data_IF_862900466894
#
_entry.id   IF_862900466894
#
_cell.length_a   1.000
_cell.length_b   1.000
_cell.length_c   1.000
_cell.angle_alpha   90.00
_cell.angle_beta   90.00
_cell.angle_gamma   90.00
#
_symmetry.space_group_name_H-M   'P 1'
#
loop_
_entity.id
_entity.type
_entity.pdbx_description
1 polymer ?
#
# COMPACT_ATOMS: atom_id res chain seq x y z
N UNK A 1 -71.04 -26.31 -9.51
CA UNK A 1 -71.05 -25.49 -10.29
C UNK A 1 -69.92 -24.72 -10.74
N UNK A 2 -69.26 -25.78 -11.46
CA UNK A 2 -68.22 -25.67 -12.60
C UNK A 2 -66.43 -25.64 -12.23
N UNK A 3 -65.59 -25.92 -12.25
CA UNK A 3 -64.04 -25.87 -12.52
C UNK A 3 -64.02 -25.11 -13.70
N UNK A 4 -62.63 -24.13 -14.10
CA UNK A 4 -61.40 -24.70 -14.91
C UNK A 4 -60.82 -23.76 -14.53
N UNK A 5 -59.04 -24.10 -14.72
CA UNK A 5 -58.18 -24.27 -15.82
C UNK A 5 -57.47 -22.70 -15.48
N UNK A 6 -56.21 -22.51 -15.40
CA UNK A 6 -55.30 -21.27 -15.92
C UNK A 6 -54.10 -22.29 -16.51
N UNK A 7 -53.75 -22.07 -17.81
CA UNK A 7 -52.63 -22.96 -18.56
C UNK A 7 -51.04 -21.97 -18.86
N UNK A 8 -50.30 -22.40 -18.47
CA UNK A 8 -49.24 -22.20 -19.20
C UNK A 8 -49.52 -21.60 -20.28
N UNK A 9 -48.16 -20.95 -21.04
CA UNK A 9 -47.96 -20.60 -22.26
C UNK A 9 -46.12 -20.27 -22.53
N UNK A 10 -45.29 -20.71 -22.92
CA UNK A 10 -44.10 -20.72 -23.34
C UNK A 10 -44.08 -20.67 -24.93
N UNK A 11 -43.61 -19.39 -25.34
CA UNK A 11 -43.45 -19.56 -27.19
C UNK A 11 -42.56 -18.44 -26.66
N UNK A 12 -41.05 -18.72 -27.33
CA UNK A 12 -40.03 -19.16 -28.60
C UNK A 12 -40.55 -18.32 -29.38
N UNK A 13 -39.51 -16.96 -29.35
CA UNK A 13 -39.05 -16.41 -30.76
C UNK A 13 -37.69 -16.67 -31.19
N UNK A 14 -37.51 -16.74 -32.07
CA UNK A 14 -36.73 -17.40 -33.41
C UNK A 14 -35.34 -16.14 -33.44
N UNK A 15 -34.40 -16.86 -34.31
CA UNK A 15 -32.85 -16.68 -35.09
C UNK A 15 -33.08 -15.36 -35.96
N UNK A 16 -32.08 -15.18 -36.05
CA UNK A 16 -31.37 -14.25 -37.33
C UNK A 16 -31.57 -12.64 -38.12
N UNK A 17 -30.49 -12.16 -38.01
CA UNK A 17 -29.81 -11.65 -38.99
C UNK A 17 -28.41 -11.04 -38.90
N UNK A 18 -27.45 -11.65 -39.17
CA UNK A 18 -26.09 -11.14 -39.54
C UNK A 18 -25.52 -9.81 -39.48
N UNK A 19 -24.27 -9.21 -38.76
CA UNK A 19 -22.97 -9.30 -38.61
C UNK A 19 -22.21 -8.53 -40.15
N UNK A 20 -21.56 -7.67 -39.94
CA UNK A 20 -20.16 -7.36 -40.17
C UNK A 20 -19.68 -6.12 -39.99
N UNK A 21 -18.54 -5.45 -40.07
CA UNK A 21 -17.44 -6.02 -38.94
C UNK A 21 -16.33 -4.37 -39.40
N UNK A 22 -15.78 -4.18 -37.98
CA UNK A 22 -14.71 -3.78 -37.63
C UNK A 22 -13.69 -4.01 -36.43
N UNK A 23 -12.72 -5.11 -36.69
CA UNK A 23 -11.27 -5.00 -36.15
C UNK A 23 -10.91 -4.07 -35.11
N UNK A 24 -9.99 -4.55 -34.16
CA UNK A 24 -9.14 -5.50 -33.99
C UNK A 24 -8.96 -5.88 -32.77
N UNK A 25 -8.61 -6.79 -32.06
CA UNK A 25 -7.46 -7.72 -31.55
C UNK A 25 -6.45 -6.89 -30.07
N UNK A 26 -6.71 -7.07 -28.81
CA UNK A 26 -5.79 -7.53 -28.20
C UNK A 26 -5.95 -8.33 -26.71
N UNK A 27 -6.55 -9.11 -27.02
CA UNK A 27 -6.35 -10.73 -26.23
C UNK A 27 -5.60 -12.22 -26.84
N UNK A 28 -4.30 -12.18 -26.27
CA UNK A 28 -3.63 -12.71 -26.06
C UNK A 28 -2.58 -12.88 -25.06
N UNK A 29 -2.46 -13.59 -23.98
CA UNK A 29 -2.17 -15.21 -23.75
C UNK A 29 -1.99 -15.24 -22.13
N UNK A 30 -2.50 -16.03 -21.23
CA UNK A 30 -2.00 -17.00 -20.49
C UNK A 30 -2.74 -17.86 -19.79
N UNK A 31 -2.46 -19.19 -20.86
CA UNK A 31 -2.86 -19.85 -20.50
C UNK A 31 -1.51 -21.59 -20.21
N UNK A 32 -1.27 -21.63 -19.00
CA UNK A 32 -0.89 -23.35 -18.31
C UNK A 32 0.54 -22.93 -18.46
N UNK A 33 0.63 -23.57 -17.00
CA UNK A 33 1.92 -24.88 -17.13
C UNK A 33 1.23 -25.37 -15.90
N UNK A 34 0.98 -26.70 -15.99
CA UNK A 34 0.54 -28.16 -14.75
C UNK A 34 1.63 -28.64 -14.28
N UNK A 35 1.25 -29.01 -12.81
CA UNK A 35 1.82 -29.66 -12.21
C UNK A 35 2.88 -31.09 -12.49
N UNK A 36 4.06 -31.39 -11.95
CA UNK A 36 4.34 -32.92 -11.56
C UNK A 36 4.35 -33.68 -12.04
N UNK A 37 6.03 -34.48 -11.80
CA UNK A 37 6.30 -35.83 -11.37
C UNK A 37 7.54 -36.12 -11.62
N UNK A 38 8.77 -36.92 -10.50
CA UNK A 38 8.75 -38.17 -10.47
C UNK A 38 10.38 -37.97 -9.43
N UNK A 39 10.12 -39.08 -8.39
CA UNK A 39 11.05 -39.90 -7.27
C UNK A 39 12.65 -39.54 -7.39
N UNK A 40 13.53 -39.13 -6.42
CA UNK A 40 14.33 -40.33 -6.12
C UNK A 40 15.44 -40.64 -6.69
N UNK A 41 16.34 -40.08 -5.88
CA UNK A 41 18.24 -40.24 -5.93
C UNK A 41 18.76 -39.92 -4.83
N UNK A 42 18.59 -40.87 -3.24
CA UNK A 42 19.81 -40.77 -2.47
C UNK A 42 20.69 -41.41 -2.95
N UNK A 43 21.79 -41.00 -2.65
CA UNK A 43 23.40 -41.86 -2.80
C UNK A 43 24.50 -40.79 -1.58
N UNK A 44 23.94 -41.37 -0.35
CA UNK A 44 25.65 -41.26 0.37
C UNK A 44 26.26 -41.46 -0.43
N UNK A 45 27.34 -41.15 -0.34
CA UNK A 45 29.33 -41.13 -0.56
C UNK A 45 29.81 -40.29 0.37
N UNK A 46 29.67 -40.68 1.43
CA UNK A 46 30.87 -39.86 2.57
C UNK A 46 32.71 -40.33 2.11
N UNK A 47 33.30 -39.18 1.46
CA UNK A 47 34.69 -39.25 1.48
C UNK A 47 35.68 -38.20 1.52
N UNK A 48 36.01 -38.46 2.44
CA UNK A 48 37.02 -37.43 3.17
C UNK A 48 37.79 -36.70 1.89
N UNK A 49 38.24 -35.38 2.23
CA UNK A 49 39.40 -35.56 1.48
C UNK A 49 39.87 -34.13 2.21
N UNK A 50 41.27 -34.61 2.19
CA UNK A 50 42.17 -33.47 2.97
C UNK A 50 41.77 -31.80 2.87
N UNK A 51 41.75 -31.17 3.29
CA UNK A 51 41.74 -29.94 3.70
C UNK A 51 43.45 -29.22 3.89
N UNK A 52 43.65 -28.68 1.80
CA UNK A 52 44.75 -28.07 1.95
C UNK A 52 44.18 -26.66 1.50
N UNK A 53 44.87 -25.51 2.44
CA UNK A 53 43.92 -23.93 2.42
C UNK A 53 44.52 -23.68 1.45
N UNK A 54 43.33 -22.84 0.55
CA UNK A 54 43.10 -21.68 0.08
C UNK A 54 42.36 -20.77 1.11
N UNK A 55 43.04 -19.59 1.08
CA UNK A 55 42.38 -18.49 1.98
C UNK A 55 40.99 -17.71 0.84
N UNK A 56 40.13 -17.90 1.24
CA UNK A 56 39.17 -17.18 0.38
C UNK A 56 38.72 -16.07 1.15
N UNK A 57 39.02 -14.34 1.20
CA UNK A 57 38.33 -13.27 1.80
C UNK A 57 37.15 -13.95 1.89
N UNK A 58 36.24 -13.60 3.00
CA UNK A 58 34.81 -13.51 3.04
C UNK A 58 33.94 -12.77 2.16
N UNK A 59 33.92 -13.30 1.49
CA UNK A 59 32.39 -12.73 0.19
C UNK A 59 31.26 -12.45 1.11
N UNK A 60 31.53 -10.87 1.08
CA UNK A 60 30.92 -9.50 2.05
C UNK A 60 29.32 -10.07 1.67
N UNK A 61 28.62 -10.83 2.88
CA UNK A 61 26.98 -10.99 2.74
C UNK A 61 26.21 -9.27 3.24
N UNK A 62 26.13 -8.90 1.81
CA UNK A 62 25.26 -7.48 1.78
C UNK A 62 23.97 -8.28 1.89
N UNK A 63 23.27 -7.43 2.97
CA UNK A 63 22.35 -7.56 3.09
C UNK A 63 21.28 -6.93 1.43
N UNK A 64 19.95 -7.63 1.18
CA UNK A 64 19.69 -7.06 -0.04
C UNK A 64 19.23 -5.27 0.01
N UNK A 65 19.59 -4.87 1.17
CA UNK A 65 19.23 -2.72 1.25
C UNK A 65 20.54 -2.67 0.96
N UNK A 66 22.12 -2.91 1.10
CA UNK A 66 23.39 -2.89 0.69
C UNK A 66 23.48 -3.01 -0.53
N UNK A 67 23.04 -3.66 -1.26
CA UNK A 67 23.17 -4.31 -2.85
C UNK A 67 22.20 -2.94 -3.46
N UNK A 68 21.24 -2.88 -2.92
CA UNK A 68 20.36 -1.61 -3.73
C UNK A 68 21.26 -0.54 -3.67
N UNK A 69 21.89 -0.03 -2.63
CA UNK A 69 22.55 1.25 -2.19
C UNK A 69 23.83 1.67 -3.55
N UNK A 70 24.19 0.37 -3.70
CA UNK A 70 25.60 0.62 -4.67
C UNK A 70 25.24 1.11 -6.01
N UNK A 71 23.99 0.66 -6.49
CA UNK A 71 23.79 1.14 -7.86
C UNK A 71 22.56 2.69 -7.95
N UNK A 72 21.88 2.93 -7.19
CA UNK A 72 20.90 3.98 -6.99
C UNK A 72 22.04 5.78 -7.15
N UNK A 73 20.89 6.08 -8.06
CA UNK A 73 21.07 7.65 -7.95
C UNK A 73 21.14 8.57 -6.64
N UNK A 74 22.64 9.06 -6.05
CA UNK A 74 22.05 10.02 -4.91
C UNK A 74 21.43 10.89 -5.37
N UNK A 75 20.39 11.26 -4.33
CA UNK A 75 19.73 12.53 -3.83
C UNK A 75 20.26 12.95 -2.93
N UNK A 76 20.81 14.52 -2.36
CA UNK A 76 21.33 14.71 -1.37
C UNK A 76 20.83 15.51 -0.68
N UNK A 77 19.58 15.96 -0.02
CA UNK A 77 18.63 16.88 0.82
C UNK A 77 19.72 18.09 1.18
N UNK A 78 19.62 19.45 1.48
CA UNK A 78 20.80 20.11 1.82
C UNK A 78 19.78 21.55 2.07
N UNK A 79 18.81 21.77 2.98
CA UNK A 79 18.33 22.57 3.59
C UNK A 79 16.48 22.95 2.94
N UNK A 80 17.39 23.88 2.17
CA UNK A 80 16.55 24.38 0.58
C UNK A 80 16.30 24.19 -0.31
N UNK A 81 17.46 23.01 -0.62
CA UNK A 81 18.04 23.12 -2.13
C UNK A 81 18.34 20.88 -1.86
N UNK A 82 19.06 20.76 -3.61
CA UNK A 82 19.54 19.09 -2.90
C UNK A 82 20.80 19.09 -4.14
N UNK A 83 21.56 18.25 -3.84
CA UNK A 83 22.25 17.72 -5.01
C UNK A 83 22.19 16.58 -5.58
N UNK A 84 22.30 16.41 -6.97
CA UNK A 84 22.26 15.21 -7.94
C UNK A 84 23.15 14.92 -9.14
N UNK A 85 23.49 14.08 -9.16
CA UNK A 85 24.50 14.08 -10.90
C UNK A 85 23.62 12.99 -11.58
N UNK A 86 22.63 13.47 -11.90
CA UNK A 86 21.58 12.46 -13.14
C UNK A 86 20.85 13.24 -13.67
N UNK A 87 20.57 13.13 -15.47
CA UNK A 87 20.14 14.20 -15.93
C UNK A 87 18.22 13.40 -16.23
N UNK A 88 17.73 12.40 -15.04
CA UNK A 88 16.59 12.15 -14.44
C UNK A 88 16.43 12.68 -13.77
N UNK A 89 16.77 13.58 -12.78
CA UNK A 89 16.73 14.41 -11.65
C UNK A 89 16.91 16.10 -12.11
N UNK A 90 15.54 16.87 -11.78
CA UNK A 90 15.43 18.52 -11.96
C UNK A 90 15.70 19.14 -10.42
N UNK A 91 16.77 19.89 -10.02
CA UNK A 91 16.53 20.30 -8.46
C UNK A 91 16.02 21.70 -9.21
N UNK A 92 15.06 21.82 -8.62
CA UNK A 92 14.31 23.51 -9.15
C UNK A 92 14.86 24.28 -7.54
N UNK A 93 14.78 25.59 -7.69
CA UNK A 93 15.08 26.81 -6.77
C UNK A 93 13.99 26.74 -5.51
N UNK A 94 12.48 26.32 -5.93
CA UNK A 94 11.89 26.29 -4.61
C UNK A 94 11.99 25.00 -3.77
N UNK A 95 13.09 24.39 -4.08
CA UNK A 95 13.01 22.86 -3.24
C UNK A 95 12.52 21.72 -3.66
N UNK A 96 11.60 21.90 -5.39
CA UNK A 96 11.15 20.82 -5.37
C UNK A 96 12.47 20.06 -6.31
N UNK A 97 12.21 18.70 -6.15
CA UNK A 97 13.39 17.76 -6.69
C UNK A 97 12.13 17.03 -7.74
N UNK A 98 12.76 16.97 -8.81
CA UNK A 98 11.56 16.03 -10.13
C UNK A 98 12.64 15.03 -10.67
N UNK A 99 11.84 13.87 -10.42
CA UNK A 99 12.27 12.49 -10.82
C UNK A 99 11.67 12.37 -12.32
N UNK A 100 11.77 12.76 -13.05
CA UNK A 100 11.33 12.17 -14.48
C UNK A 100 11.36 10.94 -15.39
N UNK A 101 12.94 10.34 -14.81
CA UNK A 101 12.99 8.77 -15.23
C UNK A 101 12.71 7.89 -14.58
N UNK A 102 12.20 6.69 -15.45
CA UNK A 102 12.45 5.66 -14.65
C UNK A 102 14.06 4.91 -13.83
N UNK A 103 13.99 4.21 -12.60
CA UNK A 103 15.39 4.32 -12.11
C UNK A 103 15.16 3.70 -10.64
N UNK A 104 16.03 3.91 -9.81
CA UNK A 104 16.36 3.66 -7.86
C UNK A 104 16.90 4.93 -8.00
N UNK A 105 16.80 5.48 -6.76
CA UNK A 105 17.08 7.09 -6.57
C UNK A 105 17.03 6.89 -4.58
N UNK A 106 18.21 7.18 -3.85
CA UNK A 106 18.92 7.35 -2.44
C UNK A 106 18.66 8.26 -2.05
N UNK A 107 17.31 8.44 -0.87
CA UNK A 107 17.36 10.11 -0.75
C UNK A 107 17.56 10.13 0.63
N UNK A 108 18.82 11.15 1.17
CA UNK A 108 19.05 11.31 2.46
C UNK A 108 19.11 13.12 2.79
N UNK A 109 19.44 13.31 3.93
CA UNK A 109 19.60 14.48 4.57
C UNK A 109 18.30 14.69 4.74
N UNK A 110 18.48 16.70 4.77
CA UNK A 110 17.15 17.24 5.04
C UNK A 110 16.57 18.78 4.13
N UNK A 111 15.57 18.39 3.43
CA UNK A 111 14.55 19.05 2.75
C UNK A 111 13.60 20.02 3.94
N UNK A 112 14.02 21.25 4.12
CA UNK A 112 13.44 22.24 5.44
C UNK A 112 11.88 22.70 4.66
N UNK A 113 11.91 22.52 3.76
CA UNK A 113 10.12 23.09 2.74
C UNK A 113 10.61 22.93 1.24
N UNK A 114 10.16 21.67 0.74
CA UNK A 114 9.99 21.34 -0.65
C UNK A 114 9.32 19.83 -1.08
N UNK A 115 9.46 19.28 -1.94
CA UNK A 115 8.59 18.41 -2.08
C UNK A 115 9.46 17.33 -3.35
N UNK A 116 9.96 15.87 -2.95
CA UNK A 116 10.16 14.78 -3.86
C UNK A 116 9.00 14.71 -4.45
N UNK A 117 9.40 15.08 -6.39
CA UNK A 117 7.99 15.01 -7.06
C UNK A 117 8.40 13.83 -8.47
N UNK A 118 7.82 12.78 -8.45
CA UNK A 118 8.04 12.00 -9.66
C UNK A 118 6.40 11.61 -10.73
N UNK A 119 7.38 12.32 -11.57
CA UNK A 119 6.45 12.85 -12.86
C UNK A 119 7.45 12.39 -14.23
N UNK A 120 7.48 10.68 -13.86
CA UNK A 120 8.09 9.66 -14.74
C UNK A 120 7.35 9.86 -16.30
N UNK A 121 8.19 9.89 -17.48
CA UNK A 121 7.46 10.35 -18.80
C UNK A 121 7.63 8.59 -19.44
N UNK A 122 8.77 7.82 -19.49
CA UNK A 122 9.12 6.25 -19.18
C UNK A 122 7.92 5.71 -18.36
N UNK A 123 7.62 4.50 -19.18
CA UNK A 123 6.76 3.52 -18.85
C UNK A 123 7.55 2.78 -18.04
N UNK A 124 8.36 2.80 -16.87
CA UNK A 124 9.25 2.37 -16.00
C UNK A 124 9.02 2.08 -14.15
N UNK A 125 9.71 1.20 -13.31
CA UNK A 125 9.46 1.50 -12.22
C UNK A 125 10.40 2.71 -11.31
N UNK A 126 9.36 3.33 -10.19
CA UNK A 126 10.41 4.42 -10.17
C UNK A 126 10.83 3.79 -8.45
N UNK A 127 11.78 3.53 -7.88
CA UNK A 127 12.37 3.50 -6.05
C UNK A 127 12.83 4.40 -5.68
N UNK A 128 12.53 4.89 -4.39
CA UNK A 128 12.93 5.75 -3.85
C UNK A 128 13.29 4.95 -2.45
N UNK A 129 14.60 4.99 -2.32
CA UNK A 129 15.02 4.86 -1.06
C UNK A 129 15.12 5.91 -0.10
N UNK A 130 14.57 5.49 0.97
CA UNK A 130 14.73 6.76 1.96
C UNK A 130 16.25 6.34 2.94
N UNK A 131 16.93 6.45 3.23
CA UNK A 131 17.96 7.16 4.29
C UNK A 131 18.28 7.57 5.04
N UNK A 132 17.81 8.14 6.30
CA UNK A 132 17.69 9.48 7.00
C UNK A 132 16.96 10.77 5.97
N UNK A 133 16.19 10.52 5.55
CA UNK A 133 15.44 11.91 4.58
C UNK A 133 14.52 12.29 5.27
N UNK A 134 14.98 13.75 5.77
CA UNK A 134 13.82 14.33 6.70
C UNK A 134 13.32 15.70 5.85
N UNK A 135 12.22 15.19 5.19
CA UNK A 135 11.26 16.22 4.23
C UNK A 135 10.35 17.03 5.29
N UNK A 136 10.32 18.57 4.77
CA UNK A 136 9.50 19.31 4.71
C UNK A 136 8.98 19.72 3.76
N UNK A 137 7.51 20.18 4.12
CA UNK A 137 6.36 20.59 3.14
C UNK A 137 5.51 21.78 3.37
N UNK A 138 5.35 23.17 3.79
CA UNK A 138 4.89 23.69 4.17
C UNK A 138 3.70 24.19 3.63
N UNK A 139 3.03 23.92 2.24
CA UNK A 139 1.97 24.09 1.05
C UNK A 139 1.87 22.89 0.05
N UNK A 140 2.48 21.71 0.38
CA UNK A 140 2.26 20.76 -0.31
C UNK A 140 2.59 19.12 -0.05
N UNK A 141 2.46 18.55 -0.60
CA UNK A 141 2.68 16.88 -0.37
C UNK A 141 4.53 16.85 -0.32
N UNK A 142 5.18 16.23 0.99
CA UNK A 142 6.48 16.07 1.08
C UNK A 142 7.14 15.40 -0.44
N UNK A 143 6.19 13.76 -0.33
CA UNK A 143 6.82 13.30 -1.48
C UNK A 143 5.41 12.89 -2.14
N UNK A 144 5.39 13.69 -3.61
CA UNK A 144 4.17 13.64 -4.67
C UNK A 144 4.25 12.53 -5.80
N UNK A 145 3.88 11.32 -5.79
CA UNK A 145 4.20 10.50 -7.14
C UNK A 145 2.73 10.84 -8.29
N UNK A 146 3.39 11.77 -8.67
CA UNK A 146 2.08 12.14 -10.03
C UNK A 146 2.06 10.51 -11.55
N UNK A 147 2.92 10.52 -11.62
CA UNK A 147 3.47 9.34 -12.72
C UNK A 147 4.48 8.34 -12.36
N UNK A 148 4.10 7.23 -12.94
CA UNK A 148 5.07 6.45 -12.95
C UNK A 148 4.47 4.98 -13.34
N UNK A 149 5.02 4.16 -14.22
CA UNK A 149 4.82 2.49 -14.17
C UNK A 149 4.45 2.04 -12.72
N UNK A 150 5.15 1.56 -11.61
CA UNK A 150 5.18 1.08 -10.41
C UNK A 150 5.73 2.23 -9.38
N UNK A 151 5.11 2.34 -8.40
CA UNK A 151 6.17 3.22 -7.43
C UNK A 151 6.41 2.47 -6.03
N UNK A 152 7.57 2.34 -5.99
CA UNK A 152 8.09 1.46 -4.96
C UNK A 152 8.90 2.68 -3.73
N UNK A 153 8.59 3.08 -2.50
CA UNK A 153 9.32 3.39 -1.37
C UNK A 153 10.11 2.42 -0.07
N UNK A 154 11.45 2.52 -0.54
CA UNK A 154 12.04 1.41 0.44
C UNK A 154 12.46 2.31 1.89
N UNK A 155 12.30 1.81 2.78
CA UNK A 155 13.01 2.61 3.77
C UNK A 155 14.06 1.18 4.04
N UNK A 156 15.56 2.44 4.38
CA UNK A 156 16.61 2.22 4.50
C UNK A 156 17.06 1.25 6.15
N UNK A 157 17.35 0.38 6.08
CA UNK A 157 18.10 -0.76 7.14
C UNK A 157 18.53 0.41 8.42
N UNK A 158 17.75 0.16 9.70
CA UNK A 158 18.35 1.20 10.62
C UNK A 158 18.26 2.87 11.05
N UNK A 159 17.56 3.48 9.37
CA UNK A 159 17.54 4.91 9.25
C UNK A 159 15.81 5.03 10.06
N UNK A 160 15.95 6.37 10.15
CA UNK A 160 14.61 7.20 10.32
C UNK A 160 14.29 8.28 9.54
N UNK A 161 13.17 7.81 8.50
CA UNK A 161 12.72 8.89 7.90
C UNK A 161 11.24 9.80 8.25
N UNK A 162 11.43 11.01 7.95
CA UNK A 162 10.14 11.77 8.29
C UNK A 162 9.52 12.58 7.41
N UNK A 163 8.81 12.76 7.30
CA UNK A 163 7.48 13.73 6.24
C UNK A 163 6.46 14.65 7.03
N UNK A 164 6.56 15.60 7.22
CA UNK A 164 5.75 16.70 7.72
C UNK A 164 5.22 17.67 6.77
N UNK A 165 4.28 17.87 6.19
CA UNK A 165 3.40 18.44 5.26
C UNK A 165 2.80 19.64 6.13
N UNK A 166 2.25 20.77 5.68
CA UNK A 166 1.94 22.17 6.17
C UNK A 166 0.02 21.49 6.38
N UNK A 167 -0.13 22.46 7.14
CA UNK A 167 -1.53 22.65 6.83
C UNK A 167 -2.86 22.87 6.34
N UNK A 168 -2.27 23.83 5.35
CA UNK A 168 -2.57 24.30 4.01
C UNK A 168 -1.70 23.90 2.55
N UNK A 169 -2.62 23.47 1.73
CA UNK A 169 -1.99 23.19 0.40
C UNK A 169 -2.25 24.64 -0.63
N UNK A 170 -1.58 24.86 -1.22
CA UNK A 170 -1.20 25.78 -2.09
C UNK A 170 -1.41 25.10 -3.73
N UNK A 171 -2.58 24.95 -4.77
CA UNK A 171 -2.68 24.31 -6.13
C UNK A 171 -2.84 25.82 -6.76
N UNK A 172 -2.51 25.24 -8.12
CA UNK A 172 -2.34 26.32 -9.03
C UNK A 172 -3.40 26.93 -9.75
N UNK A 173 -4.54 25.70 -9.41
CA UNK A 173 -6.06 25.82 -9.46
C UNK A 173 -6.62 25.50 -8.59
N UNK A 174 -7.36 26.98 -8.10
CA UNK A 174 -8.16 26.29 -6.53
C UNK A 174 -9.57 25.24 -6.20
N UNK A 175 -9.92 24.63 -7.52
CA UNK A 175 -10.71 23.89 -7.39
C UNK A 175 -10.20 22.04 -7.51
N UNK A 176 -8.69 22.41 -7.44
CA UNK A 176 -7.95 21.31 -6.88
C UNK A 176 -8.05 20.49 -6.32
N UNK A 177 -8.02 19.21 -5.40
CA UNK A 177 -7.99 18.80 -4.45
C UNK A 177 -7.03 17.87 -4.13
N UNK A 178 -5.89 18.04 -5.04
CA UNK A 178 -4.84 16.68 -4.72
C UNK A 178 -3.54 17.45 -5.16
N UNK A 179 -2.66 17.30 -4.30
CA UNK A 179 -2.50 15.93 -3.49
C UNK A 179 -3.41 16.44 -2.30
N UNK A 180 -3.65 15.46 -1.57
CA UNK A 180 -4.21 15.28 -0.22
C UNK A 180 -3.47 14.66 0.71
N UNK A 181 -2.51 14.21 0.88
CA UNK A 181 -1.77 13.97 1.80
C UNK A 181 -0.23 14.03 1.56
N UNK A 182 0.76 13.64 2.77
CA UNK A 182 2.54 14.10 3.23
C UNK A 182 3.05 13.17 2.39
N UNK A 183 2.85 12.05 2.14
CA UNK A 183 3.00 11.05 0.78
C UNK A 183 1.76 10.76 0.22
N UNK A 184 1.57 11.18 -1.27
CA UNK A 184 0.45 11.58 -2.26
C UNK A 184 1.20 10.55 -3.24
N UNK A 185 0.64 9.51 -3.71
CA UNK A 185 0.97 8.69 -4.72
C UNK A 185 -0.56 8.58 -6.19
N UNK A 186 -0.43 8.85 -7.35
CA UNK A 186 -1.67 8.96 -8.34
C UNK A 186 -1.89 7.30 -8.72
N UNK A 187 -0.39 6.93 -8.43
CA UNK A 187 -0.14 5.36 -9.21
C UNK A 187 -0.12 4.57 -8.11
N UNK A 188 -0.17 3.32 -8.49
CA UNK A 188 0.23 2.07 -7.03
C UNK A 188 1.16 2.18 -6.54
N UNK A 189 1.02 2.09 -5.37
CA UNK A 189 2.63 2.42 -4.68
C UNK A 189 2.62 1.28 -3.20
N UNK A 190 4.02 0.28 -3.54
CA UNK A 190 4.21 -0.21 -2.71
C UNK A 190 5.66 0.07 -1.43
N UNK A 191 5.39 -0.03 -0.11
CA UNK A 191 6.26 0.58 1.00
C UNK A 191 7.04 -0.51 1.37
N UNK A 192 8.13 -0.92 1.67
CA UNK A 192 9.38 -1.85 2.20
C UNK A 192 10.06 -1.71 3.20
N UNK A 193 11.10 -2.57 2.90
CA UNK A 193 12.67 -2.58 3.80
C UNK A 193 11.95 -2.75 5.47
N UNK A 194 13.00 -2.36 6.46
CA UNK A 194 13.48 -2.33 7.56
C UNK A 194 13.30 -1.41 8.47
N UNK A 195 13.92 0.17 7.71
CA UNK A 195 13.75 0.97 8.40
C UNK A 195 12.55 1.74 8.71
N UNK A 196 12.57 3.38 9.40
CA UNK A 196 11.44 3.75 10.02
C UNK A 196 10.48 5.30 8.80
N UNK A 197 9.66 5.34 8.82
CA UNK A 197 9.01 6.20 8.28
C UNK A 197 7.85 7.02 9.62
N UNK A 198 8.02 7.67 9.58
CA UNK A 198 7.37 8.99 10.35
C UNK A 198 6.90 9.89 9.46
N UNK A 199 5.05 10.03 9.61
CA UNK A 199 4.57 10.78 8.60
C UNK A 199 3.61 11.59 9.54
N UNK A 200 4.00 13.34 9.51
CA UNK A 200 2.89 14.02 9.91
C UNK A 200 2.02 14.89 8.49
N UNK A 201 0.76 14.21 8.54
CA UNK A 201 0.05 15.00 7.62
C UNK A 201 -0.99 15.76 8.20
N UNK A 202 -0.91 16.79 8.15
CA UNK A 202 -0.94 17.94 9.22
C UNK A 202 -2.66 18.75 8.33
N UNK A 203 -2.44 18.74 6.68
CA UNK A 203 -3.30 18.97 5.76
C UNK A 203 -4.61 17.79 6.03
N UNK A 204 -4.05 16.90 5.54
CA UNK A 204 -5.35 15.82 5.44
C UNK A 204 -4.76 14.59 5.72
N UNK A 205 -4.86 13.95 5.08
CA UNK A 205 -4.60 12.72 5.37
C UNK A 205 -2.76 12.04 5.19
N UNK A 206 -2.58 10.96 6.21
CA UNK A 206 -1.23 11.32 5.56
C UNK A 206 -0.54 9.91 4.63
N UNK A 207 -1.13 9.01 4.40
CA UNK A 207 -0.02 8.42 3.09
C UNK A 207 -1.34 7.75 2.20
N UNK A 208 -1.13 7.95 1.15
CA UNK A 208 -1.97 7.99 0.04
C UNK A 208 -1.67 7.76 -1.30
N UNK A 209 -2.48 6.27 -1.79
CA UNK A 209 -2.35 6.36 -3.26
C UNK A 209 -3.66 5.92 -3.50
N UNK A 210 -3.85 6.72 -4.76
CA UNK A 210 -5.14 6.86 -5.56
C UNK A 210 -5.34 5.75 -6.38
N UNK A 211 -4.38 4.82 -6.71
CA UNK A 211 -4.73 3.35 -6.84
C UNK A 211 -4.87 2.46 -5.94
N UNK A 212 -3.96 1.36 -5.23
CA UNK A 212 -3.35 0.68 -5.20
C UNK A 212 -2.38 0.74 -4.34
N UNK A 213 -2.51 0.41 -2.71
CA UNK A 213 -1.41 0.44 -1.39
C UNK A 213 -0.90 -0.52 -1.01
N UNK A 214 0.32 -0.89 -1.13
CA UNK A 214 0.47 -2.25 -0.82
C UNK A 214 2.00 -2.02 0.57
N UNK A 215 1.70 -1.80 1.55
CA UNK A 215 2.84 -2.06 2.51
C UNK A 215 3.09 -3.63 3.31
N UNK A 216 4.44 -3.86 2.60
CA UNK A 216 5.34 -5.09 2.64
C UNK A 216 5.76 -5.30 3.81
N UNK A 217 6.42 -4.22 4.66
CA UNK A 217 7.46 -4.28 5.59
C UNK A 217 7.53 -2.81 6.09
N UNK A 218 8.57 -2.86 7.02
CA UNK A 218 8.65 -1.25 7.46
C UNK A 218 8.28 -1.06 9.31
N UNK A 219 8.89 0.18 9.81
CA UNK A 219 8.45 0.53 10.92
C UNK A 219 7.60 2.00 10.57
N UNK A 220 6.36 2.10 10.68
CA UNK A 220 6.09 2.56 10.11
C UNK A 220 4.69 3.58 10.88
N UNK A 221 4.70 4.82 10.87
CA UNK A 221 3.94 6.05 12.58
C UNK A 221 3.33 6.96 11.55
N UNK A 222 1.90 6.96 11.53
CA UNK A 222 1.17 8.20 10.96
C UNK A 222 0.58 8.79 11.96
N UNK A 223 0.35 10.08 12.49
CA UNK A 223 -0.38 10.65 12.39
C UNK A 223 -1.25 11.97 11.42
N UNK A 224 -2.15 12.03 11.57
CA UNK A 224 -2.88 12.59 10.31
C UNK A 224 -4.19 13.34 10.61
N UNK A 225 -4.42 14.86 10.24
CA UNK A 225 -5.25 15.24 10.26
C UNK A 225 -7.25 14.96 9.91
N UNK A 226 -7.10 14.13 9.14
CA UNK A 226 -8.29 13.72 8.93
C UNK A 226 -7.88 11.82 8.22
N UNK A 227 -7.40 11.38 7.66
CA UNK A 227 -7.50 9.95 7.06
C UNK A 227 -6.10 9.36 7.51
N UNK A 228 -5.86 8.46 8.23
CA UNK A 228 -3.99 7.71 8.04
C UNK A 228 -3.60 7.35 7.05
N UNK A 229 -4.17 5.95 6.62
CA UNK A 229 -3.83 5.52 5.62
C UNK A 229 -4.49 5.14 4.43
N UNK A 230 -5.03 5.27 3.38
CA UNK A 230 -5.62 5.72 1.98
C UNK A 230 -5.12 4.98 0.92
N UNK A 231 -5.07 3.85 0.87
CA UNK A 231 -5.14 3.15 -0.62
C UNK A 231 -6.78 2.93 -1.27
N UNK A 232 -6.98 3.59 -2.24
CA UNK A 232 -8.45 3.94 -2.70
C UNK A 232 -8.71 2.79 -3.88
N UNK A 233 -8.14 1.93 -4.02
CA UNK A 233 -8.53 0.34 -4.91
C UNK A 233 -8.32 -0.67 -4.04
N UNK A 234 -7.27 -0.47 -3.43
CA UNK A 234 -6.59 -1.79 -2.24
C UNK A 234 -6.05 -1.27 -1.26
N UNK A 235 -5.68 -1.32 0.38
CA UNK A 235 -4.75 -1.38 1.04
C UNK A 235 -4.79 -3.02 1.44
N UNK A 236 -3.25 -3.13 1.63
CA UNK A 236 -2.84 -4.69 1.64
C UNK A 236 -1.47 -4.53 2.35
N UNK A 237 -1.36 -4.87 3.98
CA UNK A 237 -0.29 -5.27 4.66
C UNK A 237 0.34 -6.10 4.62
N UNK A 238 1.24 -6.58 4.19
CA UNK A 238 1.77 -7.97 4.30
C UNK A 238 2.48 -8.22 5.45
N UNK A 239 3.04 -7.29 6.27
CA UNK A 239 4.08 -7.21 7.36
C UNK A 239 4.35 -5.91 8.14
N UNK A 240 5.54 -5.40 8.92
CA UNK A 240 5.67 -4.33 9.50
C UNK A 240 5.22 -4.30 10.61
N UNK A 241 5.90 -3.01 11.69
CA UNK A 241 4.80 -2.70 12.52
C UNK A 241 4.49 -1.24 12.03
N UNK A 242 3.03 -1.22 12.16
CA UNK A 242 2.47 0.27 11.73
C UNK A 242 1.60 0.82 13.05
N UNK A 243 1.89 2.09 13.28
CA UNK A 243 1.23 2.94 14.02
C UNK A 243 0.41 3.80 13.27
N UNK A 244 -0.82 4.16 13.49
CA UNK A 244 -1.97 4.93 12.80
C UNK A 244 -2.83 6.10 13.94
N UNK A 245 -2.46 7.47 13.94
CA UNK A 245 -3.36 8.04 14.32
C UNK A 245 -3.87 8.94 13.36
N UNK A 246 -5.22 8.99 13.87
CA UNK A 246 -6.22 10.11 12.50
C UNK A 246 -7.30 10.11 13.69
N UNK A 247 -7.50 11.66 13.13
CA UNK A 247 -8.39 12.57 13.74
C UNK A 247 -10.26 11.90 12.99
N UNK A 248 -9.89 11.47 12.06
CA UNK A 248 -11.43 9.93 10.80
C UNK A 248 -10.54 9.28 10.65
N UNK A 249 -11.08 8.42 10.10
CA UNK A 249 -11.04 6.67 9.73
C UNK A 249 -8.95 6.52 10.23
N UNK A 250 -8.77 5.72 10.03
CA UNK A 250 -7.53 5.05 10.41
C UNK A 250 -6.61 4.50 9.48
N UNK A 251 -7.17 3.85 8.65
CA UNK A 251 -6.89 2.96 7.60
C UNK A 251 -8.13 2.81 6.25
N UNK A 252 -8.24 3.10 5.42
CA UNK A 252 -8.96 3.14 4.14
C UNK A 252 -8.74 2.58 3.00
N UNK A 253 -10.17 2.04 2.41
CA UNK A 253 -10.59 2.18 0.64
C UNK A 253 -11.90 2.26 0.47
N UNK A 254 -11.69 2.65 -0.53
CA UNK A 254 -12.81 3.73 -1.01
C UNK A 254 -12.87 3.36 -2.45
N UNK A 255 -12.58 2.67 -3.50
CA UNK A 255 -13.40 2.13 -4.66
C UNK A 255 -14.46 1.69 -4.70
N UNK A 256 -15.58 2.02 -5.43
CA UNK A 256 -17.34 1.64 -5.47
C UNK A 256 -17.66 1.08 -6.96
N UNK A 257 -16.14 0.96 -8.12
CA UNK A 257 -16.23 0.71 -9.48
C UNK A 257 -17.02 -0.90 -9.53
N UNK A 258 -16.03 -1.74 -8.61
CA UNK A 258 -16.83 -2.83 -8.61
C UNK A 258 -16.03 -3.89 -7.38
N UNK A 259 -16.45 -4.84 -6.77
CA UNK A 259 -16.28 -5.90 -6.15
C UNK A 259 -14.91 -6.70 -6.03
N UNK A 260 -14.20 -6.10 -7.00
CA UNK A 260 -12.68 -6.83 -6.74
C UNK A 260 -11.45 -5.76 -6.37
N UNK A 261 -12.22 -4.45 -6.20
CA UNK A 261 -11.19 -3.34 -5.45
C UNK A 261 -12.16 -2.87 -4.26
N UNK A 262 -11.90 -1.79 -3.92
CA UNK A 262 -12.07 -0.88 -2.38
C UNK A 262 -12.03 -1.71 -1.07
N UNK A 263 -10.73 -2.62 -1.04
CA UNK A 263 -10.67 -3.73 -0.03
C UNK A 263 -9.52 -3.37 0.60
N UNK A 264 -9.49 -3.96 2.18
CA UNK A 264 -8.68 -4.34 2.97
C UNK A 264 -8.16 -5.37 3.29
N UNK A 265 -6.60 -5.70 3.15
CA UNK A 265 -6.26 -6.85 3.84
C UNK A 265 -4.55 -6.62 4.78
N UNK A 266 -5.08 -7.37 5.67
CA UNK A 266 -3.83 -7.82 6.49
C UNK A 266 -3.54 -8.83 7.04
N UNK A 267 -2.29 -8.85 6.18
CA UNK A 267 -1.47 -10.75 6.02
C UNK A 267 -0.73 -10.69 7.13
N UNK A 268 -0.36 -9.94 7.66
CA UNK A 268 1.04 -10.00 8.98
C UNK A 268 1.18 -8.53 9.26
N UNK A 269 2.35 -9.07 10.50
CA UNK A 269 2.58 -7.85 10.89
C UNK A 269 1.94 -7.59 12.45
N UNK A 270 2.29 -5.90 12.53
CA UNK A 270 1.84 -5.60 14.20
C UNK A 270 1.18 -4.02 14.00
N UNK A 271 -0.03 -3.85 14.17
CA UNK A 271 -0.74 -2.96 13.23
C UNK A 271 -1.45 -2.29 14.67
N UNK A 272 -1.19 -1.23 15.27
CA UNK A 272 -2.11 -0.05 16.19
C UNK A 272 -2.63 1.29 15.60
N UNK A 273 -3.74 1.29 15.53
CA UNK A 273 -4.46 2.17 14.58
C UNK A 273 -5.89 2.73 16.02
N UNK A 274 -5.45 4.08 16.26
CA UNK A 274 -6.49 4.98 16.53
C UNK A 274 -7.01 5.77 16.31
N UNK A 275 -8.35 6.35 15.95
CA UNK A 275 -9.01 6.90 15.46
C UNK A 275 -10.26 7.76 15.95
N UNK A 276 -10.57 8.84 15.46
CA UNK A 276 -11.58 9.42 15.78
C UNK A 276 -12.99 9.13 14.97
N UNK A 277 -12.66 8.24 14.53
CA UNK A 277 -13.78 7.64 13.33
C UNK A 277 -13.54 6.39 12.45
N UNK A 278 -13.66 5.48 11.81
CA UNK A 278 -13.83 4.33 11.70
C UNK A 278 -12.17 3.91 11.32
N UNK A 279 -11.73 2.71 12.56
CA UNK A 279 -10.84 2.34 13.05
C UNK A 279 -9.85 1.78 11.24
N UNK A 280 -11.16 0.87 10.93
CA UNK A 280 -10.86 0.48 9.26
C UNK A 280 -11.77 0.47 8.86
N UNK A 281 -12.04 0.98 7.66
CA UNK A 281 -13.18 1.37 6.63
C UNK A 281 -12.56 0.56 5.13
N UNK A 282 -13.69 -0.16 4.57
CA UNK A 282 -13.49 -0.20 3.30
C UNK A 282 -15.09 -0.17 2.75
N UNK A 283 -14.69 -0.52 1.31
CA UNK A 283 -15.87 -0.73 0.63
C UNK A 283 -16.48 -2.11 0.63
N UNK A 284 -15.66 -3.29 0.01
CA UNK A 284 -15.71 -4.32 -0.99
C UNK A 284 -15.70 -5.43 0.42
N UNK A 285 -14.66 -5.11 0.96
CA UNK A 285 -14.08 -6.25 2.26
C UNK A 285 -13.10 -5.65 2.85
N UNK A 286 -12.86 -6.23 4.10
CA UNK A 286 -11.68 -6.64 5.06
C UNK A 286 -11.33 -7.79 5.76
N UNK A 287 -10.54 -7.90 4.69
CA UNK A 287 -9.62 -9.21 5.23
C UNK A 287 -7.98 -9.42 6.73
N UNK A 288 -8.81 -9.91 7.50
CA UNK A 288 -6.92 -10.33 8.45
C UNK A 288 -6.58 -11.94 8.43
N UNK A 289 -5.81 -11.80 7.33
CA UNK A 289 -4.94 -13.47 7.06
C UNK A 289 -4.13 -13.39 8.31
N UNK A 290 -3.57 -12.96 8.91
CA UNK A 290 -2.09 -12.99 10.11
C UNK A 290 -1.41 -11.61 10.40
N UNK A 291 -1.12 -11.27 11.47
CA UNK A 291 -0.53 -10.88 12.14
C UNK A 291 -1.08 -10.73 13.81
N UNK A 292 -1.02 -9.31 14.05
CA UNK A 292 -1.66 -8.69 15.43
C UNK A 292 -2.00 -7.22 15.74
N UNK A 293 -3.59 -6.96 15.35
CA UNK A 293 -4.03 -5.90 15.14
C UNK A 293 -4.48 -5.00 16.31
N UNK A 294 -4.45 -3.85 16.83
CA UNK A 294 -5.44 -3.32 17.99
C UNK A 294 -5.80 -1.87 17.37
N UNK A 295 -7.32 -2.08 17.43
CA UNK A 295 -8.59 -0.70 17.24
C UNK A 295 -8.78 -0.20 18.05
N UNK A 296 -8.54 0.80 18.81
CA UNK A 296 -8.99 1.72 19.44
C UNK A 296 -9.70 3.00 18.60
N UNK A 297 -10.82 3.39 18.90
CA UNK A 297 -12.10 4.61 17.61
C UNK A 297 -13.09 4.81 18.74
N UNK A 298 -13.14 5.92 18.85
CA UNK A 298 -14.62 6.63 19.25
C UNK A 298 -15.99 6.31 18.31
N UNK A 299 -15.91 5.93 17.15
CA UNK A 299 -16.54 5.48 16.18
C UNK A 299 -16.69 3.86 15.79
N UNK A 300 -17.28 3.14 14.81
CA UNK A 300 -17.08 1.58 14.47
C UNK A 300 -15.47 1.15 14.66
N UNK A 301 -15.23 0.09 15.16
CA UNK A 301 -13.67 -0.59 14.42
C UNK A 301 -13.13 -0.90 13.33
N UNK A 302 -14.61 -1.88 13.27
CA UNK A 302 -14.12 -2.02 11.49
C UNK A 302 -16.05 -1.88 10.86
N UNK A 303 -15.55 -1.12 9.90
CA UNK A 303 -16.76 -0.65 8.61
C UNK A 303 -16.08 -1.18 7.42
N UNK A 304 -17.42 -2.07 6.86
CA UNK A 304 -17.26 -2.29 5.40
C UNK A 304 -18.83 -2.97 4.89
N UNK A 305 -18.75 -1.91 3.81
CA UNK A 305 -20.64 -2.04 2.82
C UNK A 305 -20.59 -3.70 2.60
N UNK A 306 -19.25 -4.70 2.33
CA UNK A 306 -19.03 -5.91 1.89
C UNK A 306 -19.24 -6.77 3.64
N UNK A 307 -18.37 -7.63 3.49
CA UNK A 307 -17.65 -8.65 4.35
C UNK A 307 -16.61 -8.14 5.11
N UNK A 308 -16.48 -8.82 6.03
CA UNK A 308 -15.25 -8.93 7.50
C UNK A 308 -15.30 -10.46 7.80
N UNK A 309 -13.92 -10.90 7.38
CA UNK A 309 -12.93 -11.79 7.42
C UNK A 309 -12.20 -11.97 8.43
N UNK A 310 -12.58 -12.63 9.45
CA UNK A 310 -11.06 -13.15 10.08
C UNK A 310 -10.61 -14.94 10.31
N UNK A 311 -9.55 -14.55 9.23
CA UNK A 311 -9.31 -16.14 8.62
C UNK A 311 -7.64 -16.13 9.62
N UNK A 312 -7.04 -15.34 10.34
CA UNK A 312 -6.18 -15.79 11.63
C UNK A 312 -5.33 -14.61 11.87
N UNK A 313 -4.68 -15.11 12.54
CA UNK A 313 -3.82 -13.96 13.48
C UNK A 313 -4.39 -13.52 14.78
N UNK A 314 -4.30 -12.33 15.49
CA UNK A 314 -5.00 -11.65 16.51
C UNK A 314 -5.51 -10.60 16.12
N UNK A 315 -6.47 -10.18 16.71
CA UNK A 315 -7.34 -8.86 16.55
C UNK A 315 -7.99 -8.45 17.77
N UNK A 316 -7.78 -7.03 18.31
CA UNK A 316 -8.13 -6.38 19.45
C UNK A 316 -8.75 -5.51 18.96
N UNK A 317 -10.42 -5.17 19.45
CA UNK A 317 -10.95 -3.87 19.09
C UNK A 317 -12.10 -3.47 19.85
N UNK A 318 -11.28 -2.05 20.61
CA UNK A 318 -11.62 -1.42 21.99
C UNK A 318 -12.81 -0.26 21.37
N UNK A 319 -13.82 0.01 21.30
CA UNK A 319 -14.69 1.28 20.82
C UNK A 319 -15.84 1.48 21.27
N UNK A 320 -15.93 2.85 20.86
CA UNK A 320 -17.07 3.33 21.83
C UNK A 320 -18.96 2.85 20.81
N UNK A 321 -18.61 2.73 19.11
CA UNK A 321 -19.83 2.24 18.92
C UNK A 321 -19.61 0.99 18.78
N UNK A 322 -19.99 0.46 17.50
CA UNK A 322 -19.90 -0.72 16.93
C UNK A 322 -18.35 -1.76 16.57
N UNK A 323 -18.38 -2.43 17.56
CA UNK A 323 -16.77 -3.55 16.85
C UNK A 323 -16.83 -3.78 15.29
N UNK A 324 -17.87 -3.51 15.28
CA UNK A 324 -18.14 -4.60 13.55
C UNK A 324 -19.47 -3.86 13.09
N UNK A 325 -18.93 -3.52 11.63
CA UNK A 325 -20.01 -3.07 10.42
C UNK A 325 -20.13 -3.74 9.20
N UNK A 326 -20.67 -4.26 8.99
CA UNK A 326 -20.76 -5.23 7.41
C UNK A 326 -21.74 -5.81 7.01
N UNK A 327 -21.73 -6.31 5.82
CA UNK A 327 -22.95 -7.38 5.20
C UNK A 327 -22.67 -8.85 5.78
N UNK A 328 -21.83 -9.30 6.07
CA UNK A 328 -21.30 -10.12 6.74
C UNK A 328 -19.83 -10.45 7.41
N UNK A 329 -20.27 -11.41 8.63
CA UNK A 329 -18.58 -11.69 9.26
C UNK A 329 -18.48 -13.11 9.10
N UNK A 330 -17.59 -13.31 8.80
CA UNK A 330 -16.88 -14.65 9.33
C UNK A 330 -15.47 -15.01 10.06
N UNK A 331 -15.88 -15.45 11.18
CA UNK A 331 -14.07 -16.17 11.67
C UNK A 331 -14.03 -17.64 11.82
N UNK A 332 -12.73 -17.66 11.18
CA UNK A 332 -11.74 -19.15 11.13
C UNK A 332 -11.36 -19.52 12.83
N UNK A 333 -10.97 -20.45 12.71
CA UNK A 333 -10.81 -21.29 14.20
C UNK A 333 -9.31 -21.03 14.71
N UNK A 334 -8.75 -20.65 13.49
CA UNK A 334 -7.09 -19.99 13.77
C UNK A 334 -7.06 -18.92 14.29
N UNK A 335 -8.08 -17.87 14.12
CA UNK A 335 -7.71 -16.98 14.50
C UNK A 335 -8.61 -16.41 15.79
N UNK A 336 -7.77 -15.24 16.32
CA UNK A 336 -8.29 -14.93 17.91
C UNK A 336 -9.01 -13.21 17.86
N UNK A 337 -10.35 -13.21 18.22
CA UNK A 337 -10.91 -11.63 18.00
C UNK A 337 -11.82 -11.47 19.31
N UNK A 338 -10.67 -10.22 19.83
CA UNK A 338 -11.31 -9.65 21.49
C UNK A 338 -11.97 -8.56 20.82
N UNK A 339 -12.75 -7.90 21.46
CA UNK A 339 -13.95 -7.47 21.83
C UNK A 339 -13.71 -6.30 22.84
N UNK A 340 -13.42 -5.41 23.21
CA UNK A 340 -13.81 -4.45 23.98
C UNK A 340 -15.28 -3.44 23.63
N UNK A 341 -16.63 -2.83 24.37
CA UNK A 341 -17.43 -1.94 24.15
C UNK A 341 -18.19 -2.78 23.67
N UNK A 342 -19.59 -1.85 22.79
CA UNK A 342 -20.60 -2.55 21.85
C UNK A 342 -20.12 -3.85 20.97
N UNK A 343 -20.92 -5.05 21.00
CA UNK A 343 -20.12 -6.11 20.58
C UNK A 343 -20.45 -6.05 19.01
N UNK A 344 -21.48 -5.66 18.61
CA UNK A 344 -22.03 -5.86 17.16
C UNK A 344 -23.07 -4.96 17.15
N UNK A 345 -23.83 -4.43 15.94
CA UNK A 345 -25.13 -3.88 15.38
C UNK A 345 -25.05 -4.81 13.90
N UNK A 346 -25.78 -5.48 13.30
CA UNK A 346 -25.86 -6.47 11.85
C UNK A 346 -27.64 -6.20 11.73
#
# INVERSE_FOLDING_TARGET
>A
MQLQFWLCRFDRITESERISPSDGDHRKNMKKTLALILAGLTVAASALFSSCSTSSEPEDQATAGAVLEKKATEIILQGSTATCDSSHVYVGEDGKISIQGAGTYLISGTLDDGQIYVDCVDAGTVTLILKDANISNNDGACIYIKKTQEAVLTLYEGTTNTLTDGTVYKFDNPEDNEPDGALFSKEDLTINGTGTLVVDGNYSNGIVSKDGLRIASGVIQVDAARHGIKGKDYLVIDGGTITVNALRDGIKSTNYDNQTVGYIAINGGTVNIMSEDEAVQAVSYVSFNGGSVSMNSTNNGIKSDGSINFNGGTVSIDVEDNALNGFSVSKSENCTVTIGGAPYNG
#
